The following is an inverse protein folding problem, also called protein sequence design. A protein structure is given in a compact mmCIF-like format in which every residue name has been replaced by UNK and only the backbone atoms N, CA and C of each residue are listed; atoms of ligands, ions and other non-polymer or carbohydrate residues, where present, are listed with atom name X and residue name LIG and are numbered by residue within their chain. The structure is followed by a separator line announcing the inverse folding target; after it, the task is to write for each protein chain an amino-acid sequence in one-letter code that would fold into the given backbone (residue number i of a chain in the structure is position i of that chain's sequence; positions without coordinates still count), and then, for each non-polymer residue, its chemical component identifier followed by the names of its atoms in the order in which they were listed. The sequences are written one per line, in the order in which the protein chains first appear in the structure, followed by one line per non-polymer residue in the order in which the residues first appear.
data_IF_118172382621
#
_entry.id   IF_118172382621
#
_cell.length_a   1.000
_cell.length_b   1.000
_cell.length_c   1.000
_cell.angle_alpha   90.00
_cell.angle_beta   90.00
_cell.angle_gamma   90.00
#
_symmetry.space_group_name_H-M   'P 1'
#
loop_
_entity.id
_entity.type
_entity.pdbx_description
1 polymer ?
#
# COMPACT_ATOMS: atom_id res chain seq x y z
N UNK A 1 19.11 -32.50 -6.22
CA UNK A 1 18.77 -32.95 -5.33
C UNK A 1 17.55 -32.48 -4.89
N UNK A 2 16.26 -33.58 -5.15
CA UNK A 2 15.28 -32.97 -4.14
C UNK A 2 15.35 -33.10 -2.93
N UNK A 3 15.44 -31.17 -2.35
CA UNK A 3 15.16 -30.92 -1.37
C UNK A 3 13.43 -31.12 -0.80
N UNK A 4 12.60 -31.58 -1.66
CA UNK A 4 11.21 -32.04 -1.57
C UNK A 4 10.95 -32.66 -0.28
N UNK A 5 10.81 -31.99 0.97
CA UNK A 5 9.42 -32.47 1.47
C UNK A 5 8.13 -32.31 1.00
N UNK A 6 7.72 -33.43 1.21
CA UNK A 6 6.36 -33.54 1.14
C UNK A 6 5.35 -32.23 0.60
N UNK A 7 4.15 -32.74 0.33
CA UNK A 7 3.05 -31.31 0.81
C UNK A 7 2.90 -31.52 1.83
N UNK A 8 2.64 -30.03 3.23
CA UNK A 8 2.00 -30.24 4.02
C UNK A 8 0.55 -30.83 4.59
N UNK A 9 -0.15 -31.57 4.53
CA UNK A 9 -1.59 -32.21 4.54
C UNK A 9 -2.31 -31.70 5.82
N UNK A 10 -1.66 -30.66 6.38
CA UNK A 10 -2.14 -30.11 7.66
C UNK A 10 -1.81 -28.53 7.75
N UNK A 11 -1.41 -28.17 6.11
CA UNK A 11 -1.44 -26.64 5.75
C UNK A 11 -2.61 -26.33 5.02
N UNK A 12 -3.04 -25.18 4.90
CA UNK A 12 -4.35 -25.01 4.46
C UNK A 12 -4.06 -23.15 4.53
N UNK A 13 -4.66 -23.06 3.09
CA UNK A 13 -4.92 -21.21 3.08
C UNK A 13 -6.47 -20.86 2.38
N UNK A 14 -7.06 -19.73 3.07
CA UNK A 14 -8.22 -19.74 2.38
C UNK A 14 -8.30 -17.85 2.72
N UNK A 15 -9.12 -17.52 1.32
CA UNK A 15 -9.25 -16.26 1.51
C UNK A 15 -10.49 -15.56 2.85
N UNK A 16 -10.55 -16.44 3.77
CA UNK A 16 -11.67 -16.64 4.90
C UNK A 16 -10.89 -17.27 6.03
N UNK A 17 -11.20 -17.03 7.10
CA UNK A 17 -10.61 -17.47 8.29
C UNK A 17 -11.40 -18.85 8.41
N UNK A 18 -10.04 -19.88 8.76
CA UNK A 18 -10.55 -21.51 8.55
C UNK A 18 -10.62 -21.65 7.43
N UNK A 19 -10.51 -21.04 5.85
CA UNK A 19 -10.98 -21.68 4.99
C UNK A 19 -9.44 -21.89 4.23
N UNK A 20 -10.06 -22.97 3.17
CA UNK A 20 -8.96 -23.82 2.53
C UNK A 20 -9.64 -23.74 0.97
N UNK A 21 -10.11 -22.81 0.80
CA UNK A 21 -10.61 -22.38 -0.78
C UNK A 21 -9.13 -22.17 -1.90
N UNK A 22 -7.58 -21.70 -1.24
CA UNK A 22 -6.65 -21.39 -1.80
C UNK A 22 -5.94 -22.30 -1.93
N UNK A 23 -5.59 -22.85 -0.71
CA UNK A 23 -4.47 -24.75 -0.52
C UNK A 23 -5.69 -25.24 0.59
N UNK A 24 -5.18 -26.51 0.00
CA UNK A 24 -6.25 -27.51 0.56
C UNK A 24 -4.55 -28.56 0.90
N UNK A 25 -5.04 -29.42 2.01
CA UNK A 25 -3.82 -30.19 2.66
C UNK A 25 -2.74 -29.98 1.69
N UNK A 26 -2.23 -28.43 1.76
CA UNK A 26 -0.47 -28.34 1.33
C UNK A 26 -0.69 -28.15 -0.30
N UNK A 27 -1.83 -28.55 -1.13
CA UNK A 27 -2.30 -28.62 -2.37
C UNK A 27 -2.97 -27.35 -2.79
N UNK A 28 -2.21 -26.25 -3.82
CA UNK A 28 -3.12 -25.04 -4.14
C UNK A 28 -4.30 -25.98 -5.15
N UNK A 29 -5.66 -24.93 -4.96
CA UNK A 29 -6.82 -25.73 -5.73
C UNK A 29 -6.41 -24.82 -6.90
N UNK A 30 -7.45 -25.44 -7.77
CA UNK A 30 -7.57 -25.42 -8.95
C UNK A 30 -7.83 -23.55 -9.77
N UNK A 31 -8.74 -23.28 -8.83
CA UNK A 31 -8.78 -21.72 -8.83
C UNK A 31 -7.68 -20.73 -8.65
N UNK A 32 -6.52 -21.12 -8.02
CA UNK A 32 -5.51 -20.08 -7.54
C UNK A 32 -4.45 -21.02 -8.31
N UNK A 33 -4.54 -22.08 -8.73
CA UNK A 33 -3.20 -22.81 -9.86
C UNK A 33 -2.93 -21.89 -10.84
N UNK A 34 -1.61 -21.19 -10.58
CA UNK A 34 -1.15 -20.81 -12.11
C UNK A 34 0.27 -20.73 -12.29
N UNK A 35 0.14 -21.21 -13.46
CA UNK A 35 1.71 -21.52 -14.09
C UNK A 35 2.72 -20.06 -13.94
N UNK A 36 4.35 -20.62 -13.57
CA UNK A 36 4.51 -18.91 -13.65
C UNK A 36 5.27 -19.10 -14.88
N UNK A 37 5.30 -19.90 -16.30
CA UNK A 37 5.28 -19.64 -17.49
C UNK A 37 4.37 -18.71 -18.22
N UNK A 38 3.18 -18.84 -17.45
CA UNK A 38 1.84 -18.61 -18.26
C UNK A 38 1.56 -16.99 -17.40
N UNK A 39 2.39 -16.23 -16.75
CA UNK A 39 1.59 -15.16 -15.38
C UNK A 39 1.20 -14.06 -16.51
N UNK A 40 1.89 -13.83 -17.83
CA UNK A 40 1.75 -12.95 -18.42
C UNK A 40 0.32 -12.67 -19.19
N UNK A 41 -0.30 -14.04 -19.48
CA UNK A 41 -1.23 -14.49 -20.62
C UNK A 41 -2.62 -15.14 -19.68
N UNK A 42 -2.43 -15.89 -19.13
CA UNK A 42 -3.17 -16.94 -18.26
C UNK A 42 -4.34 -15.90 -16.87
N UNK A 43 -5.29 -15.92 -17.03
CA UNK A 43 -6.15 -15.25 -16.66
C UNK A 43 -6.56 -16.09 -15.34
N UNK A 44 -6.31 -16.05 -13.55
CA UNK A 44 -6.29 -16.65 -12.84
C UNK A 44 -8.06 -16.41 -12.62
N UNK A 45 -9.07 -17.76 -12.15
CA UNK A 45 -10.48 -17.72 -11.86
C UNK A 45 -10.66 -17.04 -10.71
N UNK A 46 -9.79 -16.54 -9.94
CA UNK A 46 -9.80 -15.50 -8.60
C UNK A 46 -9.39 -14.22 -9.26
N UNK A 47 -10.11 -13.21 -9.40
CA UNK A 47 -10.16 -12.28 -9.25
C UNK A 47 -10.22 -10.88 -8.77
N UNK A 48 -9.14 -10.15 -8.38
CA UNK A 48 -9.33 -9.19 -7.10
C UNK A 48 -9.65 -7.81 -7.88
N UNK A 49 -11.27 -6.89 -7.33
CA UNK A 49 -11.51 -6.03 -8.04
C UNK A 49 -10.78 -4.63 -8.29
N UNK A 50 -10.73 -3.78 -8.99
CA UNK A 50 -10.29 -2.42 -9.18
C UNK A 50 -10.19 -1.66 -7.97
N UNK A 51 -11.18 -1.93 -6.84
CA UNK A 51 -11.45 -1.14 -6.09
C UNK A 51 -10.55 -1.37 -4.74
N UNK A 52 -10.36 -2.91 -4.94
CA UNK A 52 -9.74 -3.46 -3.60
C UNK A 52 -7.87 -2.81 -3.74
N UNK A 53 -7.93 -2.48 -2.95
CA UNK A 53 -6.03 -1.83 -2.68
C UNK A 53 -5.17 -3.02 -1.76
N UNK A 54 -6.55 -4.16 -1.12
CA UNK A 54 -5.61 -5.05 -0.98
C UNK A 54 -6.05 -6.31 -0.61
N UNK A 55 -5.42 -7.62 -0.58
CA UNK A 55 -6.28 -8.82 -0.15
C UNK A 55 -6.02 -9.44 1.16
N UNK A 56 -6.33 -10.51 2.05
CA UNK A 56 -5.67 -11.05 2.99
C UNK A 56 -6.25 -12.50 2.66
N UNK A 57 -4.95 -13.04 3.11
CA UNK A 57 -5.09 -14.61 3.25
C UNK A 57 -4.89 -15.22 4.61
N UNK A 58 -5.40 -16.21 4.86
CA UNK A 58 -5.55 -16.91 6.39
C UNK A 58 -4.90 -17.95 5.87
N UNK A 59 -3.52 -18.11 6.49
CA UNK A 59 -3.03 -19.40 6.53
C UNK A 59 -2.73 -20.22 7.95
N UNK A 60 -3.08 -21.58 7.43
CA UNK A 60 -3.44 -22.26 9.14
C UNK A 60 -2.57 -23.34 8.97
N UNK A 61 -2.43 -23.66 10.05
CA UNK A 61 -1.07 -25.10 10.26
C UNK A 61 -2.14 -26.02 11.19
N UNK A 62 -3.01 -26.93 11.13
CA UNK A 62 -3.48 -27.92 11.46
C UNK A 62 -2.81 -28.31 12.78
N UNK A 63 -3.69 -29.01 14.05
CA UNK A 63 -3.03 -29.83 14.72
C UNK A 63 -3.22 -30.92 14.19
N UNK A 64 -2.25 -32.19 14.10
CA UNK A 64 -2.69 -33.25 13.38
C UNK A 64 -3.83 -34.07 14.44
N UNK A 65 -4.41 -35.53 13.79
CA UNK A 65 -5.21 -36.36 14.73
C UNK A 65 -4.79 -37.29 15.97
N UNK A 66 -3.80 -37.03 15.82
CA UNK A 66 -2.46 -37.66 17.30
C UNK A 66 -2.10 -36.67 17.84
N UNK A 67 -2.57 -35.32 17.70
CA UNK A 67 -2.58 -34.53 19.14
C UNK A 67 -1.06 -33.66 18.96
N UNK A 68 -0.41 -34.54 17.87
CA UNK A 68 1.31 -34.06 17.64
C UNK A 68 1.18 -33.18 16.59
N UNK A 69 2.05 -31.93 15.96
CA UNK A 69 2.89 -31.17 15.43
C UNK A 69 3.88 -30.57 15.02
N UNK A 70 4.06 -30.09 14.11
CA UNK A 70 5.25 -29.80 13.55
C UNK A 70 5.12 -28.02 13.29
N UNK A 71 5.62 -27.45 14.26
CA UNK A 71 5.65 -25.98 13.46
C UNK A 71 6.54 -25.82 12.23
N UNK A 72 6.02 -25.12 11.12
CA UNK A 72 6.56 -24.76 10.12
C UNK A 72 7.19 -23.19 10.22
N UNK A 73 8.39 -23.59 9.18
CA UNK A 73 9.38 -22.17 9.15
C UNK A 73 8.85 -21.64 7.80
N UNK A 74 8.54 -20.39 8.03
CA UNK A 74 7.93 -19.73 6.63
C UNK A 74 9.16 -18.88 6.51
N UNK A 75 9.78 -18.98 5.17
CA UNK A 75 10.76 -17.90 4.19
C UNK A 75 9.93 -16.46 3.92
N UNK A 76 11.36 -15.64 3.63
CA UNK A 76 10.94 -14.53 2.54
C UNK A 76 9.78 -14.79 1.53
N UNK A 77 8.76 -13.94 1.68
CA UNK A 77 7.80 -14.30 0.49
C UNK A 77 7.74 -13.14 0.12
N UNK A 78 7.66 -13.84 -1.43
CA UNK A 78 7.87 -13.42 -3.02
C UNK A 78 6.55 -13.04 -3.68
N UNK A 79 6.58 -12.07 -4.04
CA UNK A 79 5.28 -11.60 -5.31
C UNK A 79 6.13 -11.74 -6.93
N UNK A 80 5.65 -12.50 -7.77
CA UNK A 80 5.79 -12.36 -9.06
C UNK A 80 4.65 -11.78 -9.37
N UNK A 81 4.75 -11.06 -10.65
CA UNK A 81 3.93 -10.19 -11.56
C UNK A 81 4.26 -10.09 -13.03
N UNK A 82 2.76 -10.69 -13.51
CA UNK A 82 3.01 -10.43 -14.91
C UNK A 82 3.07 -9.11 -15.81
N UNK A 83 2.98 -8.42 -14.91
CA UNK A 83 3.34 -7.09 -15.85
C UNK A 83 3.19 -5.91 -14.85
N UNK A 84 4.51 -6.10 -14.02
CA UNK A 84 5.27 -5.07 -13.49
C UNK A 84 4.78 -3.44 -13.95
N UNK A 85 4.21 -2.57 -14.97
CA UNK A 85 4.30 -1.91 -15.53
C UNK A 85 2.59 -1.57 -15.68
N UNK A 86 1.79 -2.43 -15.27
CA UNK A 86 0.39 -1.96 -14.76
C UNK A 86 0.10 -2.05 -13.15
N UNK A 87 1.33 -3.36 -12.44
CA UNK A 87 1.10 -3.17 -11.07
C UNK A 87 1.87 -3.45 -10.27
N UNK A 88 1.87 -2.45 -9.21
CA UNK A 88 2.81 -3.07 -8.00
C UNK A 88 2.05 -3.82 -7.11
N UNK A 89 2.98 -4.65 -6.39
CA UNK A 89 2.43 -5.59 -5.53
C UNK A 89 3.33 -6.21 -4.27
N UNK A 90 2.97 -5.71 -2.72
CA UNK A 90 4.05 -5.78 -2.00
C UNK A 90 3.19 -6.79 -0.21
N UNK A 91 4.07 -7.31 0.02
CA UNK A 91 3.36 -7.94 1.39
C UNK A 91 3.44 -6.57 2.21
N UNK A 92 1.90 -6.40 3.46
CA UNK A 92 2.44 -5.30 3.91
C UNK A 92 2.86 -6.27 5.26
N UNK A 93 3.54 -5.33 5.81
CA UNK A 93 4.54 -5.13 7.39
C UNK A 93 2.93 -5.34 7.81
N UNK A 94 3.45 -6.63 9.52
CA UNK A 94 2.54 -6.01 10.53
C UNK A 94 2.19 -4.83 10.77
N UNK A 95 0.94 -4.06 11.05
CA UNK A 95 0.60 -3.12 11.87
C UNK A 95 1.41 -3.10 13.48
N UNK A 96 2.63 -3.21 13.67
CA UNK A 96 3.42 -2.83 15.05
C UNK A 96 2.55 -1.82 15.66
N UNK A 97 1.51 -2.06 16.69
CA UNK A 97 1.42 -1.37 17.72
C UNK A 97 2.41 -0.93 18.70
N UNK A 98 2.45 0.00 19.55
CA UNK A 98 3.82 -0.14 20.27
C UNK A 98 3.40 -0.59 21.46
N UNK A 99 1.89 -1.12 21.60
CA UNK A 99 1.12 -2.02 22.60
C UNK A 99 0.69 -3.33 22.92
N UNK A 100 1.03 -4.07 21.51
CA UNK A 100 0.95 -5.35 20.90
C UNK A 100 2.35 -6.17 20.49
N UNK A 101 2.01 -6.58 21.91
CA UNK A 101 3.07 -7.97 22.36
C UNK A 101 3.00 -9.05 21.65
N UNK A 102 3.79 -9.41 20.57
CA UNK A 102 4.18 -10.48 19.63
C UNK A 102 2.88 -11.18 19.15
N UNK A 103 1.67 -11.36 19.39
CA UNK A 103 0.38 -11.90 19.48
C UNK A 103 -0.10 -11.25 17.73
N UNK A 104 0.22 -10.38 17.41
CA UNK A 104 0.11 -10.14 15.82
C UNK A 104 -0.31 -11.03 14.82
N UNK A 105 -1.09 -11.68 14.50
CA UNK A 105 -1.60 -13.01 13.30
C UNK A 105 -1.63 -12.56 12.34
N UNK A 106 -0.57 -11.96 12.02
CA UNK A 106 0.19 -11.13 10.92
C UNK A 106 1.46 -11.61 10.27
N UNK A 107 1.84 -12.39 8.95
CA UNK A 107 2.89 -12.80 8.68
C UNK A 107 3.49 -11.40 8.04
N UNK A 108 4.50 -11.49 8.43
CA UNK A 108 6.18 -10.72 8.07
C UNK A 108 6.32 -10.81 6.48
N UNK A 109 6.26 -9.95 6.30
CA UNK A 109 7.36 -9.89 3.94
C UNK A 109 8.26 -10.88 4.42
N UNK A 110 9.42 -11.19 5.76
CA UNK A 110 10.37 -11.70 5.84
C UNK A 110 10.33 -13.53 5.85
N UNK A 111 8.79 -13.34 6.31
CA UNK A 111 8.53 -14.39 7.03
C UNK A 111 8.20 -14.90 8.05
N UNK A 112 8.19 -16.14 9.11
CA UNK A 112 8.68 -16.33 10.56
C UNK A 112 7.84 -17.65 10.70
N UNK A 113 7.94 -18.18 11.89
CA UNK A 113 7.23 -19.31 12.00
C UNK A 113 5.55 -19.52 11.88
N UNK A 114 5.25 -20.75 11.86
CA UNK A 114 3.73 -20.91 11.96
C UNK A 114 3.54 -21.98 12.85
N UNK A 115 3.35 -21.99 14.35
CA UNK A 115 3.10 -23.05 14.90
C UNK A 115 1.61 -23.85 14.68
N UNK A 116 2.59 -24.85 15.12
CA UNK A 116 1.40 -25.81 15.05
C UNK A 116 -0.11 -25.35 15.84
N UNK A 117 -1.31 -25.74 15.03
CA UNK A 117 -2.82 -25.01 15.54
C UNK A 117 -2.62 -23.79 15.64
N UNK A 118 -1.93 -22.97 14.71
CA UNK A 118 -2.06 -21.87 14.60
C UNK A 118 -2.34 -20.98 13.42
N UNK A 119 -3.01 -20.00 13.01
CA UNK A 119 -3.56 -18.88 12.16
C UNK A 119 -2.59 -17.53 12.28
N UNK A 120 -2.25 -17.52 11.27
CA UNK A 120 -1.77 -15.86 10.50
C UNK A 120 -2.43 -15.73 9.65
N UNK A 121 -2.21 -14.66 9.02
CA UNK A 121 -3.11 -13.64 7.83
C UNK A 121 -1.88 -12.83 7.18
N UNK A 122 -1.65 -13.43 5.82
CA UNK A 122 -1.10 -12.17 4.89
C UNK A 122 -1.58 -11.92 3.90
N UNK A 123 -1.28 -10.35 4.18
CA UNK A 123 -1.87 -9.55 3.75
C UNK A 123 -1.07 -8.60 1.83
N UNK A 124 -1.37 -9.19 0.99
CA UNK A 124 -1.31 -8.37 0.01
C UNK A 124 -1.40 -7.01 -0.33
N UNK A 125 -0.81 -6.29 -0.17
CA UNK A 125 -1.41 -4.62 -0.91
C UNK A 125 -0.78 -4.65 -2.31
N UNK A 126 -1.74 -3.28 -2.98
CA UNK A 126 -1.49 -3.47 -4.34
C UNK A 126 -1.57 -1.94 -4.71
N UNK A 127 -0.66 -1.72 -5.69
CA UNK A 127 -0.77 0.07 -6.35
C UNK A 127 -0.59 -0.38 -7.67
N UNK A 128 -2.04 0.38 -8.32
CA UNK A 128 -2.22 0.35 -9.82
C UNK A 128 -1.31 1.75 -10.42
N UNK A 129 -0.51 1.26 -11.29
CA UNK A 129 0.38 2.51 -12.16
C UNK A 129 -0.45 2.46 -13.07
N UNK A 130 -1.18 1.97 -13.73
CA UNK A 130 -1.89 1.56 -15.19
C UNK A 130 -3.58 1.26 -15.26
N UNK A 131 -3.89 1.48 -16.25
CA UNK A 131 -5.18 0.32 -16.42
C UNK A 131 -4.95 -0.72 -16.82
N UNK A 132 -5.60 -1.69 -16.98
CA UNK A 132 -5.27 -2.98 -17.12
C UNK A 132 -5.16 -4.42 -16.02
N UNK A 133 -5.31 -5.48 -16.28
CA UNK A 133 -5.21 -6.54 -15.49
C UNK A 133 -3.42 -7.32 -15.68
N UNK A 134 -3.43 -7.36 -14.22
CA UNK A 134 -2.03 -8.15 -14.15
C UNK A 134 -2.43 -9.20 -13.12
N UNK A 135 -1.43 -10.45 -13.53
CA UNK A 135 -1.15 -11.74 -12.79
C UNK A 135 -0.73 -11.26 -11.02
N UNK A 136 -0.62 -12.08 -10.19
CA UNK A 136 0.36 -12.17 -8.92
C UNK A 136 0.60 -13.37 -8.65
N UNK A 137 1.56 -14.21 -8.55
CA UNK A 137 1.74 -14.83 -8.02
C UNK A 137 2.48 -14.89 -6.86
N UNK A 138 1.80 -15.78 -5.69
CA UNK A 138 2.62 -15.24 -4.44
C UNK A 138 2.93 -16.84 -4.22
N UNK A 139 4.65 -17.26 -3.68
CA UNK A 139 5.09 -17.61 -3.43
C UNK A 139 5.72 -17.97 -1.75
N UNK A 140 5.18 -18.61 -0.89
CA UNK A 140 5.92 -18.59 0.42
C UNK A 140 6.59 -20.14 0.12
N UNK A 141 7.96 -20.03 0.22
CA UNK A 141 9.44 -21.17 0.89
C UNK A 141 9.01 -21.23 2.07
N UNK A 142 9.27 -22.63 1.97
CA UNK A 142 9.04 -23.36 3.40
C UNK A 142 10.44 -24.15 3.48
N UNK A 143 10.90 -24.42 4.57
CA UNK A 143 12.27 -25.05 4.90
C UNK A 143 11.58 -26.58 4.62
N UNK A 144 10.86 -27.13 5.41
CA UNK A 144 10.71 -28.60 5.58
C UNK A 144 9.74 -29.14 4.64
N UNK A 145 8.94 -28.70 3.72
CA UNK A 145 7.92 -28.85 3.00
C UNK A 145 8.35 -28.03 1.37
N UNK A 146 7.41 -28.71 0.58
CA UNK A 146 7.10 -28.17 -0.82
C UNK A 146 6.52 -26.71 -0.50
N UNK A 147 6.77 -25.83 -1.11
CA UNK A 147 6.75 -24.06 -1.48
C UNK A 147 5.30 -24.21 -1.34
N UNK A 148 4.61 -23.33 -0.89
CA UNK A 148 3.29 -22.78 -0.83
C UNK A 148 3.10 -21.35 -2.01
N UNK A 149 2.33 -22.19 -3.33
CA UNK A 149 2.29 -21.14 -4.38
C UNK A 149 1.14 -21.31 -5.19
N UNK A 150 0.53 -19.95 -5.01
CA UNK A 150 -0.67 -19.80 -5.72
C UNK A 150 -0.39 -18.17 -6.07
N UNK A 151 -2.12 -18.20 -6.96
CA UNK A 151 -1.92 -17.33 -8.29
C UNK A 151 -3.19 -16.42 -7.90
N UNK A 152 -3.46 -14.95 -8.52
CA UNK A 152 -4.61 -14.32 -8.79
C UNK A 152 -4.11 -13.09 -10.02
N UNK A 153 -5.64 -12.54 -10.23
CA UNK A 153 -5.35 -11.59 -11.03
C UNK A 153 -6.15 -10.52 -10.08
N UNK A 154 -5.14 -9.53 -10.94
CA UNK A 154 -5.68 -7.92 -10.18
C UNK A 154 -6.18 -7.57 -11.06
N UNK A 155 -7.45 -7.04 -11.38
CA UNK A 155 -7.98 -5.72 -12.46
C UNK A 155 -7.32 -4.12 -11.68
N UNK A 156 -6.88 -3.53 -12.29
CA UNK A 156 -6.38 -1.99 -12.26
C UNK A 156 -7.08 -1.36 -13.08
N UNK A 157 -8.13 -0.41 -12.85
CA UNK A 157 -8.24 1.13 -13.31
C UNK A 157 -7.65 1.60 -13.07
N UNK A 158 -7.51 3.40 -14.46
CA UNK A 158 -6.41 4.05 -14.43
C UNK A 158 -6.71 4.73 -13.47
N UNK A 159 -5.69 4.96 -12.81
CA UNK A 159 -5.65 6.08 -11.33
C UNK A 159 -5.92 7.02 -12.64
N UNK A 160 -7.14 8.23 -12.25
CA UNK A 160 -7.76 9.52 -12.83
C UNK A 160 -6.30 10.05 -12.39
N UNK A 161 -5.66 10.65 -13.46
CA UNK A 161 -4.80 11.65 -13.24
C UNK A 161 -5.81 13.02 -13.18
N UNK A 162 -6.32 12.74 -11.87
CA UNK A 162 -6.40 14.24 -11.20
C UNK A 162 -5.43 14.86 -11.33
N UNK A 163 -6.02 16.19 -12.42
CA UNK A 163 -5.55 16.57 -13.58
C UNK A 163 -5.32 17.83 -11.93
N UNK A 164 -3.82 17.26 -11.04
CA UNK A 164 -4.18 18.56 -9.87
C UNK A 164 -3.51 19.46 -10.64
N UNK A 165 -4.51 20.86 -10.78
CA UNK A 165 -4.88 21.74 -10.76
C UNK A 165 -4.02 22.21 -9.85
N UNK A 166 -3.02 21.32 -9.48
CA UNK A 166 -1.87 22.17 -8.39
C UNK A 166 -2.00 23.94 -8.55
N UNK A 167 -2.81 24.55 -8.51
CA UNK A 167 -2.70 25.64 -7.90
C UNK A 167 -1.98 26.03 -6.57
N UNK A 168 -0.97 24.99 -6.41
CA UNK A 168 0.69 25.52 -5.71
C UNK A 168 0.78 26.70 -5.81
N UNK A 169 -0.31 27.71 -5.68
CA UNK A 169 0.43 28.98 -5.14
C UNK A 169 0.87 28.73 -4.01
N UNK A 170 2.32 28.70 -4.41
CA UNK A 170 3.59 28.58 -3.35
C UNK A 170 2.83 29.94 -2.60
N UNK A 171 3.42 29.76 -1.47
CA UNK A 171 2.69 30.58 -0.35
C UNK A 171 3.94 32.00 -0.48
N UNK A 172 4.69 32.11 -0.88
CA UNK A 172 5.75 33.55 -1.98
C UNK A 172 5.06 34.05 -2.58
N UNK A 173 4.19 33.64 -3.38
CA UNK A 173 3.65 34.53 -4.49
C UNK A 173 2.60 35.57 -3.53
N UNK A 174 1.84 34.80 -2.51
CA UNK A 174 0.60 35.77 -2.01
C UNK A 174 1.48 36.57 -0.74
N UNK A 175 2.61 36.31 -0.22
CA UNK A 175 3.17 37.20 0.36
C UNK A 175 3.89 38.67 -0.19
N UNK A 176 4.29 38.31 -1.28
CA UNK A 176 5.37 39.19 -1.75
C UNK A 176 3.98 40.44 -2.27
N UNK A 177 2.81 39.89 -2.75
CA UNK A 177 1.84 40.84 -3.43
C UNK A 177 1.26 41.51 -2.04
N UNK A 178 0.84 40.98 -0.81
CA UNK A 178 0.66 41.56 0.46
C UNK A 178 2.30 42.65 0.95
N UNK A 179 2.63 42.39 1.36
CA UNK A 179 4.20 43.62 1.23
C UNK A 179 4.10 44.73 -0.24
N UNK A 180 3.92 44.52 -1.25
CA UNK A 180 3.71 44.93 -2.16
C UNK A 180 2.35 46.29 -1.48
N UNK A 181 1.00 45.72 -1.58
CA UNK A 181 0.43 46.42 -1.25
C UNK A 181 0.56 47.56 0.00
N UNK A 182 0.93 46.52 1.19
CA UNK A 182 1.14 47.59 2.40
C UNK A 182 2.18 49.01 2.17
N UNK A 183 3.18 48.51 1.86
CA UNK A 183 4.21 49.42 1.40
C UNK A 183 3.71 50.88 0.37
N UNK A 184 2.74 49.81 -0.99
CA UNK A 184 1.81 51.32 -1.82
C UNK A 184 0.97 52.02 -0.56
N UNK A 185 0.18 51.24 -0.09
CA UNK A 185 -0.42 52.04 1.00
C UNK A 185 -0.06 52.92 2.22
N UNK A 186 1.20 52.75 3.07
CA UNK A 186 1.99 53.57 3.20
C UNK A 186 2.55 54.69 2.59
N UNK A 187 3.18 54.56 1.60
CA UNK A 187 3.54 55.04 1.47
C UNK A 187 2.63 56.49 0.40
N UNK A 188 1.76 56.24 -0.06
CA UNK A 188 0.43 56.85 -0.56
C UNK A 188 0.01 57.67 1.17
N UNK A 189 -0.62 57.25 2.55
CA UNK A 189 -0.34 58.01 3.42
C UNK A 189 0.51 58.89 3.80
N UNK A 190 1.89 58.40 3.67
CA UNK A 190 3.11 59.53 4.24
C UNK A 190 2.88 60.40 3.17
N UNK A 191 2.70 60.37 1.78
CA UNK A 191 2.65 61.35 0.91
C UNK A 191 1.32 62.67 1.15
N UNK A 192 0.19 61.77 1.45
CA UNK A 192 -0.64 62.76 1.34
C UNK A 192 -0.69 63.49 2.92
N UNK A 193 -0.30 63.39 3.98
CA UNK A 193 0.10 63.86 5.45
C UNK A 193 1.15 64.84 5.06
N UNK A 194 2.04 64.65 4.06
CA UNK A 194 2.84 65.26 4.27
C UNK A 194 2.71 67.13 3.26
N UNK A 195 1.94 66.14 2.09
CA UNK A 195 1.28 67.72 1.50
C UNK A 195 0.20 68.33 2.24
N UNK A 196 -0.69 67.76 3.08
CA UNK A 196 -1.06 68.76 4.23
C UNK A 196 -0.93 69.33 4.85
N UNK A 197 0.58 69.09 5.15
CA UNK A 197 1.24 69.69 6.20
C UNK A 197 1.72 71.00 5.91
N UNK A 198 2.37 70.84 4.25
CA UNK A 198 3.17 72.02 3.50
C UNK A 198 2.30 73.27 3.41
N UNK A 199 0.52 72.31 2.90
CA UNK A 199 -0.47 73.08 2.23
C UNK A 199 -0.83 74.16 3.91
N UNK A 200 -0.67 73.34 5.14
CA UNK A 200 -0.87 74.18 6.40
C UNK A 200 0.18 74.95 6.66
N UNK A 201 1.43 75.05 6.04
CA UNK A 201 2.30 75.77 6.14
C UNK A 201 2.16 77.03 5.27
N UNK A 202 1.80 77.04 3.95
CA UNK A 202 1.25 78.05 3.43
C UNK A 202 0.57 79.02 3.89
N UNK A 203 -0.29 78.26 4.20
CA UNK A 203 -1.65 79.42 4.61
C UNK A 203 -1.10 80.47 6.19
N UNK A 204 -0.68 78.97 6.75
CA UNK A 204 0.07 80.16 7.86
C UNK A 204 1.11 81.79 7.52
N UNK A 205 2.04 81.09 6.49
CA UNK A 205 2.80 82.42 6.13
C UNK A 205 1.86 83.56 5.73
N UNK A 206 1.10 83.33 4.82
CA UNK A 206 0.46 83.98 4.33
C UNK A 206 -0.80 84.72 5.06
N UNK A 207 -0.90 84.83 6.17
CA UNK A 207 -1.53 85.38 7.47
C UNK A 207 -1.05 86.29 7.67
N UNK A 208 0.31 86.59 7.48
CA UNK A 208 1.35 87.33 8.44
C UNK A 208 1.73 88.91 7.83
N UNK A 209 0.89 89.38 6.51
CA UNK A 209 1.16 90.55 5.71
C UNK A 209 -0.24 91.01 5.87
#
# INVERSE_FOLDING_TARGET
KDCGGGVNERLSVGTSAFGSDVVSAGETTEVFKMDYDQLSAQISRFMVSASESSVTFFINNAVGEDGEGMDMSLSKISLTRGKPNVLAAFVSPPLQGIFSGGADGTLSPSGGALPTGAMKTLRVSFVCKRAGSSNVLVTIPTLNYENIEFGFTKECRNPRKIKERSMLRTSNSLFMVIVFVTVAALAGVAYIRRKQLADRATILAGAST
#
